data_IF_368651306200
#
_entry.id   IF_368651306200
#
_cell.length_a   1.000
_cell.length_b   1.000
_cell.length_c   1.000
_cell.angle_alpha   90.00
_cell.angle_beta   90.00
_cell.angle_gamma   90.00
#
_symmetry.space_group_name_H-M   'P 1'
#
loop_
_entity.id
_entity.type
_entity.pdbx_description
1 polymer ?
#
# COMPACT_ATOMS: atom_id res chain seq x y z
N UNK A 1 19.23 10.19 -21.37
CA UNK A 1 18.25 9.58 -21.44
C UNK A 1 18.68 8.58 -19.45
N UNK A 2 16.94 8.79 -19.20
CA UNK A 2 16.56 8.86 -18.17
C UNK A 2 17.14 7.03 -17.33
N UNK A 3 17.36 7.27 -16.43
CA UNK A 3 17.96 5.97 -15.39
C UNK A 3 17.11 5.74 -14.58
N UNK A 4 16.98 4.05 -14.67
CA UNK A 4 15.80 3.61 -14.02
C UNK A 4 15.63 3.61 -12.37
N UNK A 5 14.99 4.35 -11.65
CA UNK A 5 14.84 4.29 -10.09
C UNK A 5 15.68 3.26 -9.31
N UNK A 6 16.51 3.67 -7.94
CA UNK A 6 16.93 2.55 -7.34
C UNK A 6 15.96 2.30 -6.66
N UNK A 7 15.01 2.84 -5.95
CA UNK A 7 14.39 3.15 -4.98
C UNK A 7 13.07 3.05 -5.67
N UNK A 8 11.64 2.59 -4.92
CA UNK A 8 9.99 3.10 -5.17
C UNK A 8 9.17 3.16 -4.22
N UNK A 9 8.83 3.84 -3.90
CA UNK A 9 7.82 4.29 -2.54
C UNK A 9 6.41 3.03 -3.05
N UNK A 10 6.39 2.14 -2.04
CA UNK A 10 5.20 1.49 -2.15
C UNK A 10 3.88 2.29 -1.42
N UNK A 11 2.88 2.14 -1.86
CA UNK A 11 1.83 3.15 -1.07
C UNK A 11 0.70 1.83 -1.52
N UNK A 12 0.37 1.54 0.43
CA UNK A 12 -0.98 0.94 0.43
C UNK A 12 -2.12 1.90 1.21
N UNK A 13 -3.60 1.96 0.37
CA UNK A 13 -4.37 2.70 1.28
C UNK A 13 -5.40 1.47 1.77
N UNK A 14 -5.65 1.40 2.90
CA UNK A 14 -6.08 0.13 3.33
C UNK A 14 -6.91 0.40 4.69
N UNK A 15 -8.09 -0.22 4.82
CA UNK A 15 -9.44 0.06 5.93
C UNK A 15 -8.22 0.28 6.88
N UNK A 16 -9.08 1.07 8.43
CA UNK A 16 -8.06 1.14 9.31
C UNK A 16 -8.13 -0.32 10.24
N UNK A 17 -7.17 -0.74 10.87
CA UNK A 17 -6.54 -2.20 11.67
C UNK A 17 -6.10 -2.96 10.47
N UNK A 18 -5.83 -2.90 9.40
CA UNK A 18 -5.37 -3.45 8.65
C UNK A 18 -3.91 -2.96 8.47
N UNK A 19 -3.01 -2.08 8.69
CA UNK A 19 -1.59 -1.85 8.36
C UNK A 19 -0.15 -2.66 8.90
N UNK A 20 -0.84 -3.54 10.04
CA UNK A 20 0.18 -4.85 10.50
C UNK A 20 0.30 -5.61 9.62
N UNK A 21 -1.31 -6.01 9.06
CA UNK A 21 -1.14 -7.10 7.99
C UNK A 21 -0.57 -7.12 6.92
N UNK A 22 -0.49 -5.53 6.23
CA UNK A 22 0.33 -5.19 5.07
C UNK A 22 1.78 -4.97 5.49
N UNK A 23 2.08 -4.43 6.20
CA UNK A 23 3.72 -4.83 6.79
C UNK A 23 3.90 -6.19 7.02
N UNK A 24 3.48 -6.92 7.30
CA UNK A 24 3.69 -8.42 7.74
C UNK A 24 4.05 -9.19 6.16
N UNK A 25 3.15 -8.75 5.58
CA UNK A 25 3.40 -9.28 3.82
C UNK A 25 4.16 -8.33 3.27
N UNK A 26 4.76 -7.27 3.26
CA UNK A 26 5.72 -6.59 2.81
C UNK A 26 7.00 -6.90 3.32
N UNK A 27 7.16 -7.18 4.64
CA UNK A 27 8.63 -7.77 5.04
C UNK A 27 8.69 -9.26 4.63
N UNK A 28 7.54 -10.23 4.95
CA UNK A 28 8.12 -11.69 3.36
C UNK A 28 8.43 -11.29 2.46
N UNK A 29 8.16 -10.14 1.63
CA UNK A 29 8.64 -9.92 0.03
C UNK A 29 9.82 -9.01 0.44
N UNK A 30 10.69 -8.85 1.62
CA UNK A 30 12.05 -8.34 1.41
C UNK A 30 12.11 -6.63 2.24
N UNK A 31 10.80 -6.43 2.11
CA UNK A 31 10.95 -4.53 2.69
C UNK A 31 11.26 -4.67 4.26
N UNK A 32 11.98 -3.59 4.70
CA UNK A 32 12.20 -3.58 6.01
C UNK A 32 11.26 -2.83 6.52
N UNK A 33 11.00 -1.49 6.49
CA UNK A 33 9.76 -1.23 7.64
C UNK A 33 9.30 -0.18 6.50
N UNK A 34 8.49 0.76 7.45
CA UNK A 34 7.40 1.51 6.75
C UNK A 34 6.70 2.30 7.91
N UNK A 35 5.95 3.49 7.01
CA UNK A 35 5.07 4.49 8.22
C UNK A 35 4.14 4.53 8.08
N UNK A 36 3.06 4.34 9.05
CA UNK A 36 1.51 4.31 8.57
C UNK A 36 1.31 5.70 9.07
N UNK A 37 0.09 6.58 8.25
CA UNK A 37 -0.74 7.37 8.25
C UNK A 37 -1.91 7.28 8.51
N UNK A 38 -2.58 7.76 9.67
CA UNK A 38 -4.18 7.69 9.80
C UNK A 38 -4.64 8.30 8.45
N UNK A 39 -5.56 8.10 8.11
CA UNK A 39 -6.35 8.81 6.87
C UNK A 39 -8.06 8.68 6.76
N UNK A 40 -8.35 9.56 6.09
CA UNK A 40 -10.18 9.48 5.79
C UNK A 40 -10.44 8.81 4.09
N UNK A 41 -11.17 7.96 4.08
CA UNK A 41 -11.70 7.63 2.80
C UNK A 41 -12.74 8.83 2.83
N UNK A 42 -13.51 8.57 0.99
CA UNK A 42 -14.57 9.53 1.06
C UNK A 42 -15.11 7.96 0.11
N UNK A 43 -16.55 8.10 1.34
CA UNK A 43 -17.52 7.15 0.66
C UNK A 43 -18.35 7.74 -0.47
N UNK A 44 -18.70 6.10 -1.47
CA UNK A 44 -18.86 6.31 -2.75
C UNK A 44 -20.86 5.99 -2.31
N UNK A 45 -21.71 7.09 -1.94
CA UNK A 45 -23.05 6.70 -1.09
C UNK A 45 -23.60 5.72 -2.06
N UNK A 46 -23.67 6.30 -3.70
CA UNK A 46 -24.18 5.37 -4.57
C UNK A 46 -23.65 4.23 -4.77
N UNK A 47 -22.30 4.04 -4.87
CA UNK A 47 -21.66 2.61 -4.78
C UNK A 47 -22.29 1.51 -3.79
N UNK A 48 -22.59 2.11 -2.18
CA UNK A 48 -22.65 1.58 -1.17
C UNK A 48 -23.96 0.87 -1.53
N UNK A 49 -25.08 2.08 -1.78
CA UNK A 49 -26.23 1.61 -2.18
C UNK A 49 -26.78 0.60 -2.85
N UNK A 50 -26.24 0.65 -4.14
CA UNK A 50 -26.15 -0.71 -5.40
C UNK A 50 -25.85 -1.62 -4.92
N UNK A 51 -24.47 -1.66 -4.39
CA UNK A 51 -23.96 -3.19 -3.78
C UNK A 51 -24.06 -3.56 -2.63
N UNK A 52 -25.08 -3.05 -1.94
CA UNK A 52 -25.19 -3.25 -0.21
C UNK A 52 -24.03 -3.78 0.44
N UNK A 53 -23.32 -2.75 0.34
CA UNK A 53 -22.18 -2.90 1.01
C UNK A 53 -21.52 -1.17 2.03
N UNK A 54 -21.35 -1.26 3.00
CA UNK A 54 -20.91 -0.31 3.93
C UNK A 54 -18.97 -0.12 3.88
N UNK A 55 -18.79 0.93 3.27
CA UNK A 55 -17.86 1.79 3.26
C UNK A 55 -16.90 1.94 4.18
N UNK A 56 -16.02 1.38 5.24
CA UNK A 56 -15.41 2.16 5.93
C UNK A 56 -14.48 3.34 5.72
N UNK A 57 -15.05 4.70 6.53
CA UNK A 57 -14.60 5.75 5.85
C UNK A 57 -12.90 5.74 6.82
N UNK A 58 -12.87 5.15 8.05
CA UNK A 58 -11.32 4.98 8.31
C UNK A 58 -10.08 4.11 7.88
N UNK A 59 -9.44 5.12 7.30
CA UNK A 59 -7.95 4.17 6.43
C UNK A 59 -6.86 4.66 6.75
N UNK A 60 -5.76 4.04 6.78
CA UNK A 60 -4.79 3.83 7.06
C UNK A 60 -3.31 4.11 5.83
N UNK A 61 -2.96 4.63 5.83
CA UNK A 61 -2.16 4.63 4.22
C UNK A 61 -0.60 3.91 4.77
N UNK A 62 0.01 3.18 4.51
CA UNK A 62 1.17 2.23 4.45
C UNK A 62 2.05 3.31 3.36
N UNK A 63 3.40 3.43 3.69
CA UNK A 63 4.56 3.77 3.09
C UNK A 63 5.66 3.05 3.35
N UNK A 64 6.18 2.45 2.07
CA UNK A 64 7.26 1.70 2.49
C UNK A 64 8.06 1.86 1.29
N UNK A 65 8.93 2.50 1.58
CA UNK A 65 10.65 2.24 0.67
C UNK A 65 11.17 1.43 0.48
N UNK A 66 11.12 1.10 -0.93
CA UNK A 66 12.17 -0.28 -1.03
C UNK A 66 13.41 -0.16 -2.48
N UNK A 67 13.61 -1.18 -2.33
CA UNK A 67 14.53 -1.04 -3.94
C UNK A 67 13.74 -2.10 -4.83
N UNK A 68 14.41 -1.21 -5.98
CA UNK A 68 13.58 -1.44 -7.21
C UNK A 68 13.48 -2.76 -7.41
N UNK A 69 14.61 -3.61 -7.33
CA UNK A 69 14.17 -4.89 -7.32
C UNK A 69 13.61 -5.76 -6.96
N UNK A 70 12.86 -5.36 -5.66
CA UNK A 70 11.62 -6.20 -5.07
C UNK A 70 10.59 -5.68 -5.03
N UNK A 71 10.16 -4.24 -5.54
CA UNK A 71 8.92 -3.76 -5.79
C UNK A 71 7.67 -4.27 -6.61
N UNK A 72 8.10 -5.54 -7.41
CA UNK A 72 6.66 -5.76 -7.69
C UNK A 72 6.67 -6.86 -6.70
N UNK A 73 7.68 -7.57 -6.41
CA UNK A 73 7.02 -8.82 -5.33
C UNK A 73 6.56 -8.10 -4.05
N UNK A 74 6.65 -7.16 -3.68
CA UNK A 74 6.16 -6.20 -2.19
C UNK A 74 4.95 -5.75 -3.13
N UNK A 75 4.25 -5.28 -3.89
CA UNK A 75 3.10 -5.11 -4.68
C UNK A 75 2.60 -6.69 -4.45
N UNK A 76 2.73 -7.49 -5.55
CA UNK A 76 2.01 -8.80 -5.26
C UNK A 76 1.67 -9.60 -3.90
N UNK A 77 2.83 -9.31 -3.38
CA UNK A 77 2.82 -10.14 -1.53
C UNK A 77 1.34 -8.98 -1.04
N UNK A 78 1.71 -7.92 -0.89
CA UNK A 78 0.88 -7.04 -0.26
C UNK A 78 -0.59 -7.39 -1.16
N UNK A 79 -1.11 -7.06 -2.08
CA UNK A 79 -1.92 -7.35 -2.39
C UNK A 79 -2.75 -8.59 -2.59
N UNK A 80 -2.22 -9.87 -2.33
CA UNK A 80 -2.27 -11.06 -2.15
C UNK A 80 -3.48 -11.10 -0.80
N UNK A 81 -2.37 -10.37 -0.17
CA UNK A 81 -3.02 -10.48 1.49
C UNK A 81 -3.74 -9.67 1.55
N UNK A 82 -3.83 -8.05 1.40
CA UNK A 82 -4.32 -6.90 1.33
C UNK A 82 -5.62 -6.52 0.76
N UNK A 83 -5.25 -6.92 -0.63
CA UNK A 83 -5.67 -6.51 -1.61
C UNK A 83 -7.47 -6.03 -1.60
N UNK A 84 -8.06 -6.06 -2.56
CA UNK A 84 -9.73 -5.72 -2.59
C UNK A 84 -10.69 -6.80 -2.80
N UNK A 85 -9.64 -7.61 -2.62
CA UNK A 85 -10.68 -8.91 -2.75
C UNK A 85 -10.66 -9.59 -0.86
N UNK A 86 -10.22 -8.75 -0.03
CA UNK A 86 -9.65 -9.23 1.28
C UNK A 86 -10.98 -8.15 2.29
N UNK A 87 -10.93 -8.30 3.26
CA UNK A 87 -11.71 -7.42 4.52
C UNK A 87 -10.90 -6.18 4.66
N UNK A 88 -9.26 -6.10 4.04
CA UNK A 88 -8.56 -4.50 4.35
C UNK A 88 -9.32 -3.43 3.44
N UNK A 89 -9.77 -4.71 2.08
CA UNK A 89 -10.19 -3.39 0.44
C UNK A 89 -9.27 -2.51 0.35
N UNK A 90 -7.64 -2.97 0.17
CA UNK A 90 -6.25 -2.29 0.23
C UNK A 90 -6.25 -2.37 -1.31
N UNK A 91 -5.72 -0.65 -1.40
CA UNK A 91 -5.39 -0.17 -2.92
C UNK A 91 -3.67 -0.70 -2.64
N UNK A 92 -3.07 -1.09 -3.51
CA UNK A 92 -1.77 -0.87 -3.47
C UNK A 92 -1.60 -0.58 -4.78
N UNK A 93 0.14 0.31 -5.19
CA UNK A 93 0.60 1.42 -5.93
C UNK A 93 1.85 1.43 -5.77
N UNK A 94 2.96 1.39 -7.11
CA UNK A 94 4.38 2.00 -6.68
C UNK A 94 4.59 3.32 -7.42
N UNK A 95 5.66 4.36 -6.78
CA UNK A 95 6.01 5.51 -7.28
C UNK A 95 7.64 5.43 -7.29
N UNK A 96 7.84 5.82 -8.98
CA UNK A 96 9.42 5.89 -8.57
C UNK A 96 9.98 7.04 -7.40
N UNK A 97 10.95 7.26 -7.02
CA UNK A 97 11.33 8.03 -6.20
C UNK A 97 13.25 8.49 -6.94
N UNK A 98 12.65 8.96 -7.20
CA UNK A 98 13.50 10.21 -8.24
C UNK A 98 14.98 10.36 -7.00
N UNK A 99 15.13 10.40 -5.70
CA UNK A 99 16.19 10.85 -4.81
C UNK A 99 16.12 10.22 -3.38
N UNK A 100 16.61 9.44 -2.78
CA UNK A 100 16.42 9.31 -1.28
C UNK A 100 17.99 9.40 -0.34
N UNK A 101 17.79 9.82 0.87
CA UNK A 101 19.30 9.89 1.64
C UNK A 101 19.76 8.23 1.71
N UNK A 102 18.82 7.18 1.36
CA UNK A 102 18.87 6.00 1.82
C UNK A 102 19.86 5.14 1.24
N UNK A 103 20.07 5.85 0.02
CA UNK A 103 21.67 6.07 -1.02
C UNK A 103 22.75 6.62 -1.07
N UNK A 104 23.12 7.92 0.09
CA UNK A 104 23.88 8.80 0.02
C UNK A 104 25.16 7.72 0.85
#
# INVERSE_FOLDING_TARGET
MEQASKYELVVCIINAGYSETVMAAARAAGARGGTIVRARGSANPEAEEFFNISIQPDKEVVLILVKSDIKDEVLKTVYKNCGLSTEGLGIVFSLPVSKTTFSL
#
